data_IF_577640743919
#
_entry.id   IF_577640743919
#
_cell.length_a   1.000
_cell.length_b   1.000
_cell.length_c   1.000
_cell.angle_alpha   90.00
_cell.angle_beta   90.00
_cell.angle_gamma   90.00
#
_symmetry.space_group_name_H-M   'P 1'
#
loop_
_entity.id
_entity.type
_entity.pdbx_description
1 polymer ?
#
# COMPACT_ATOMS: atom_id res chain seq x y z
N UNK A 1 14.36 -14.30 5.10
CA UNK A 1 14.35 -12.81 4.48
C UNK A 1 13.32 -11.81 5.30
N UNK A 2 14.15 -10.49 5.33
CA UNK A 2 13.15 -9.47 6.01
C UNK A 2 12.02 -8.88 5.28
N UNK A 3 11.96 -9.04 4.06
CA UNK A 3 11.55 -8.37 2.92
C UNK A 3 11.79 -9.13 1.53
N UNK A 4 11.00 -8.89 0.82
CA UNK A 4 11.44 -9.30 -0.72
C UNK A 4 10.38 -7.84 -1.72
N UNK A 5 10.90 -7.75 -2.85
CA UNK A 5 10.24 -6.06 -3.42
C UNK A 5 10.42 -7.00 -4.80
N UNK A 6 9.20 -7.02 -5.76
CA UNK A 6 9.24 -6.89 -6.96
C UNK A 6 8.73 -5.47 -7.45
N UNK A 7 9.62 -5.47 -8.35
CA UNK A 7 9.85 -4.08 -9.68
C UNK A 7 8.76 -4.43 -10.89
N UNK A 8 9.00 -2.75 -11.41
CA UNK A 8 7.96 -3.06 -12.41
C UNK A 8 8.81 -3.55 -13.51
N UNK A 9 9.53 -3.95 -14.02
CA UNK A 9 10.59 -4.38 -14.51
C UNK A 9 9.45 -5.76 -15.33
N UNK A 10 9.36 -6.64 -14.42
CA UNK A 10 8.38 -8.16 -14.29
C UNK A 10 7.05 -7.45 -14.81
N UNK A 11 6.33 -8.98 -15.70
CA UNK A 11 5.08 -8.85 -15.95
C UNK A 11 3.90 -8.65 -15.45
N UNK A 12 2.61 -7.65 -15.22
CA UNK A 12 1.58 -8.06 -14.50
C UNK A 12 1.68 -9.07 -13.93
N UNK A 13 1.45 -10.42 -14.69
CA UNK A 13 1.09 -12.01 -14.63
C UNK A 13 2.44 -12.62 -13.59
N UNK A 14 3.43 -12.33 -14.14
CA UNK A 14 4.62 -12.26 -13.22
C UNK A 14 4.20 -11.86 -11.52
N UNK A 15 4.04 -11.02 -11.31
CA UNK A 15 4.19 -10.26 -10.49
C UNK A 15 3.09 -10.29 -9.53
N UNK A 16 1.55 -10.50 -10.10
CA UNK A 16 0.53 -11.38 -9.25
C UNK A 16 0.69 -13.09 -8.44
N UNK A 17 1.76 -14.02 -9.49
CA UNK A 17 1.88 -15.10 -8.82
C UNK A 17 3.07 -14.77 -7.58
N UNK A 18 4.16 -14.13 -7.87
CA UNK A 18 4.94 -13.90 -6.69
C UNK A 18 4.41 -13.15 -5.24
N UNK A 19 3.95 -12.13 -5.54
CA UNK A 19 2.76 -11.58 -4.58
C UNK A 19 2.11 -12.38 -3.99
N UNK A 20 1.08 -13.67 -4.65
CA UNK A 20 0.61 -14.45 -4.01
C UNK A 20 1.62 -15.76 -3.31
N UNK A 21 2.98 -15.98 -3.31
CA UNK A 21 4.24 -16.70 -3.35
C UNK A 21 5.01 -15.78 -1.41
N UNK A 22 4.23 -14.49 -0.72
CA UNK A 22 4.13 -13.65 0.16
C UNK A 22 5.51 -12.65 -0.25
N UNK A 23 5.86 -12.16 -1.25
CA UNK A 23 6.19 -10.84 -1.77
C UNK A 23 5.31 -10.05 -1.19
N UNK A 24 6.29 -9.38 -0.84
CA UNK A 24 5.15 -7.97 0.57
C UNK A 24 5.51 -6.39 0.06
N UNK A 25 6.38 -6.43 -0.82
CA UNK A 25 6.71 -4.70 -1.56
C UNK A 25 6.81 -5.20 -2.82
N UNK A 26 5.67 -4.08 -3.68
CA UNK A 26 5.92 -3.51 -5.26
C UNK A 26 6.11 -2.51 -5.33
N UNK A 27 7.02 -2.50 -6.40
CA UNK A 27 7.00 -1.06 -6.94
C UNK A 27 5.72 -0.56 -8.18
N UNK A 28 5.82 0.70 -8.03
CA UNK A 28 4.76 1.04 -9.04
C UNK A 28 4.99 2.72 -9.88
N UNK A 29 4.27 2.40 -11.30
CA UNK A 29 4.35 3.83 -11.60
C UNK A 29 6.01 4.16 -12.05
N UNK A 30 6.68 3.46 -12.52
CA UNK A 30 7.97 3.51 -12.44
C UNK A 30 8.11 4.43 -13.75
N UNK A 31 9.40 5.16 -13.89
CA UNK A 31 9.66 5.84 -15.30
C UNK A 31 11.03 6.02 -14.96
N UNK A 32 11.04 5.44 -16.41
CA UNK A 32 13.01 5.21 -16.23
C UNK A 32 13.50 6.25 -17.47
N UNK A 33 12.85 6.78 -18.27
CA UNK A 33 13.47 8.65 -18.78
C UNK A 33 13.37 9.35 -18.15
N UNK A 34 14.64 10.05 -18.51
CA UNK A 34 15.00 11.31 -17.89
C UNK A 34 13.77 12.60 -17.86
N UNK A 35 14.07 12.74 -16.60
CA UNK A 35 12.77 13.46 -16.80
C UNK A 35 11.25 12.94 -16.62
N UNK A 36 11.18 11.91 -16.62
CA UNK A 36 10.06 11.32 -16.95
C UNK A 36 8.73 11.15 -15.48
N UNK A 37 9.36 11.86 -14.36
CA UNK A 37 8.08 12.13 -13.48
C UNK A 37 7.93 13.16 -13.05
N UNK A 38 8.77 14.71 -13.73
CA UNK A 38 8.22 16.04 -13.73
C UNK A 38 7.83 16.15 -14.96
N UNK A 39 7.52 16.01 -16.20
CA UNK A 39 7.26 16.50 -17.42
C UNK A 39 5.68 16.07 -17.93
N UNK A 40 4.83 15.99 -18.52
CA UNK A 40 3.50 15.84 -19.19
C UNK A 40 4.55 15.56 -20.79
N UNK A 41 5.13 16.07 -21.11
CA UNK A 41 6.00 15.79 -22.34
C UNK A 41 5.92 14.36 -22.69
N UNK A 42 5.55 14.18 -24.30
CA UNK A 42 5.72 12.52 -24.69
C UNK A 42 7.15 12.06 -24.38
N UNK A 43 7.35 10.82 -24.12
CA UNK A 43 9.06 10.69 -23.31
C UNK A 43 9.49 10.55 -25.17
N UNK A 44 10.80 11.08 -25.08
CA UNK A 44 11.25 10.77 -26.36
C UNK A 44 11.60 9.34 -26.81
N UNK A 45 11.43 8.91 -27.57
CA UNK A 45 11.67 7.37 -28.42
C UNK A 45 13.22 7.41 -28.53
N UNK A 46 13.35 6.30 -27.17
CA UNK A 46 14.63 5.87 -26.65
C UNK A 46 15.33 6.72 -25.47
N UNK A 47 14.83 7.54 -24.79
CA UNK A 47 15.05 8.09 -23.63
C UNK A 47 14.98 7.01 -22.23
N UNK A 48 14.58 6.02 -22.59
CA UNK A 48 14.22 5.20 -21.38
C UNK A 48 15.78 4.14 -21.27
N UNK A 49 16.03 4.39 -19.64
CA UNK A 49 17.42 3.68 -19.52
C UNK A 49 17.48 2.41 -19.14
N UNK A 50 16.05 1.74 -19.32
CA UNK A 50 15.84 0.23 -19.34
C UNK A 50 14.55 0.18 -19.27
N UNK A 51 13.91 -0.75 -19.93
CA UNK A 51 12.67 -1.39 -20.35
C UNK A 51 11.81 -1.87 -19.06
N UNK A 52 10.54 -1.14 -18.82
CA UNK A 52 9.41 -1.42 -17.84
C UNK A 52 8.47 -1.82 -18.56
N UNK A 53 8.15 -3.52 -18.30
CA UNK A 53 7.15 -4.19 -18.67
C UNK A 53 5.77 -3.78 -17.69
N UNK A 54 5.20 -2.79 -16.76
CA UNK A 54 4.32 -2.62 -16.12
C UNK A 54 3.94 -1.12 -16.11
N UNK A 55 3.69 -0.32 -17.11
CA UNK A 55 4.04 0.95 -16.99
C UNK A 55 2.39 1.65 -16.48
N UNK A 56 1.82 0.83 -15.76
CA UNK A 56 0.59 1.13 -14.82
C UNK A 56 0.74 2.56 -14.06
N UNK A 57 -0.01 3.17 -14.15
CA UNK A 57 -0.06 4.39 -12.38
C UNK A 57 -0.52 3.84 -11.39
N UNK A 58 0.30 4.66 -10.41
CA UNK A 58 -0.19 4.09 -9.07
C UNK A 58 -1.35 4.07 -9.05
N UNK A 59 -2.37 4.22 -9.14
CA UNK A 59 -3.72 4.37 -9.00
C UNK A 59 -4.66 2.93 -9.63
N UNK A 60 -4.11 2.74 -10.54
CA UNK A 60 -4.36 1.42 -11.70
C UNK A 60 -3.64 0.22 -10.92
N UNK A 61 -2.63 0.65 -9.90
CA UNK A 61 -1.78 -0.53 -9.35
C UNK A 61 -2.21 -0.93 -8.11
N UNK A 62 -2.73 -0.01 -7.65
CA UNK A 62 -3.05 0.28 -6.57
C UNK A 62 -4.63 -0.41 -6.23
N UNK A 63 -5.39 -0.30 -7.73
CA UNK A 63 -6.66 -0.44 -7.43
C UNK A 63 -7.03 -2.40 -7.80
N UNK A 64 -5.29 -2.66 -8.75
CA UNK A 64 -5.52 -3.96 -8.97
C UNK A 64 -5.00 -5.02 -7.75
N UNK A 65 -4.10 -4.17 -6.63
CA UNK A 65 -3.86 -4.99 -5.43
C UNK A 65 -5.00 -5.69 -4.93
N UNK A 66 -5.96 -4.49 -4.73
CA UNK A 66 -7.00 -4.19 -3.94
C UNK A 66 -8.38 -5.34 -4.68
N UNK A 67 -8.12 -5.33 -5.71
CA UNK A 67 -9.49 -6.36 -7.25
C UNK A 67 -8.43 -7.84 -6.56
N UNK A 68 -7.27 -8.29 -5.93
CA UNK A 68 -6.53 -9.14 -5.47
C UNK A 68 -6.72 -9.81 -4.31
N UNK A 69 -7.72 -8.99 -3.37
CA UNK A 69 -7.62 -8.71 -1.97
C UNK A 69 -6.73 -8.74 -0.97
N UNK A 70 -5.80 -7.81 -1.68
CA UNK A 70 -4.17 -6.95 -0.57
C UNK A 70 -4.84 -6.31 -0.36
N UNK A 71 -3.80 -5.57 1.18
CA UNK A 71 -4.32 -3.83 1.31
C UNK A 71 -2.87 -3.00 0.96
N UNK A 72 -2.86 -2.59 -0.25
CA UNK A 72 -1.75 -1.34 -0.54
C UNK A 72 -1.54 -0.72 0.99
N UNK A 73 -0.42 -0.42 1.22
CA UNK A 73 0.03 0.15 2.49
C UNK A 73 1.54 1.07 2.08
N UNK A 74 0.72 2.24 2.86
CA UNK A 74 1.90 3.45 2.90
C UNK A 74 2.38 3.72 3.79
N UNK A 75 1.89 2.80 5.08
CA UNK A 75 2.51 3.45 6.09
C UNK A 75 4.22 3.39 6.93
N UNK A 76 4.73 3.80 7.36
CA UNK A 76 5.57 4.84 8.17
C UNK A 76 5.27 4.56 9.43
N UNK A 77 4.63 4.17 10.14
CA UNK A 77 4.51 4.15 11.17
C UNK A 77 5.60 3.49 12.58
N UNK A 78 6.31 2.25 12.32
CA UNK A 78 7.42 1.83 12.68
C UNK A 78 8.38 2.75 12.82
N UNK A 79 9.15 3.44 11.82
CA UNK A 79 10.13 4.48 11.96
C UNK A 79 9.69 5.82 12.44
N UNK A 80 8.81 6.41 12.56
CA UNK A 80 8.42 7.34 13.15
C UNK A 80 8.11 6.85 15.17
N UNK A 81 7.81 5.44 15.08
CA UNK A 81 7.50 5.21 16.84
C UNK A 81 9.00 4.58 16.73
N UNK A 82 10.17 4.06 16.13
CA UNK A 82 11.25 3.71 16.63
C UNK A 82 10.83 1.94 17.10
N UNK A 83 9.83 1.74 16.12
CA UNK A 83 10.13 0.67 15.93
C UNK A 83 10.95 -0.50 15.00
N UNK A 84 11.65 -0.25 15.07
CA UNK A 84 12.75 -1.17 14.10
C UNK A 84 13.80 -2.04 14.88
N UNK A 85 14.39 -2.56 14.23
CA UNK A 85 15.53 -4.01 14.69
C UNK A 85 14.71 -4.82 15.58
N UNK A 86 15.69 -5.15 16.79
CA UNK A 86 14.73 -6.02 17.57
C UNK A 86 14.05 -5.46 18.44
N UNK A 87 13.53 -4.59 18.47
CA UNK A 87 12.05 -4.27 18.92
C UNK A 87 11.19 -4.60 17.44
N UNK A 88 11.35 -4.56 16.28
CA UNK A 88 10.48 -4.77 15.41
C UNK A 88 10.21 -6.53 15.19
N UNK A 89 11.43 -7.10 15.32
CA UNK A 89 11.22 -8.56 15.73
C UNK A 89 10.37 -8.99 16.04
N UNK A 90 10.88 -8.41 17.76
CA UNK A 90 9.84 -8.76 18.86
C UNK A 90 8.42 -9.27 18.40
N UNK A 91 8.13 -7.64 18.07
CA UNK A 91 6.83 -8.09 17.51
C UNK A 91 6.33 -8.61 16.63
N UNK A 92 7.39 -8.83 15.45
CA UNK A 92 6.73 -9.94 14.50
C UNK A 92 6.40 -11.33 15.29
N UNK A 93 7.57 -11.44 15.68
CA UNK A 93 7.98 -13.41 16.56
C UNK A 93 6.60 -13.24 17.10
N UNK A 94 6.04 -12.64 18.18
CA UNK A 94 5.09 -12.59 19.13
C UNK A 94 3.81 -12.98 18.27
N UNK A 95 3.56 -12.23 16.93
CA UNK A 95 2.13 -11.97 16.30
C UNK A 95 1.98 -10.16 16.50
N UNK A 96 2.48 -9.99 17.63
CA UNK A 96 1.96 -8.92 18.02
C UNK A 96 1.46 -7.12 16.73
N UNK A 97 2.64 -7.56 15.90
CA UNK A 97 2.44 -6.34 14.98
C UNK A 97 1.49 -6.41 14.19
N UNK A 98 0.65 -7.62 13.86
CA UNK A 98 -1.02 -7.14 13.26
C UNK A 98 -1.33 -6.57 13.79
N UNK A 99 -1.64 -6.00 15.56
CA UNK A 99 -2.25 -5.31 16.13
C UNK A 99 -2.31 -3.27 15.80
N UNK A 100 -0.64 -3.33 15.04
CA UNK A 100 -0.22 -2.09 14.35
C UNK A 100 -0.35 -2.25 13.08
N UNK A 101 -0.37 -3.33 12.41
CA UNK A 101 0.39 -3.03 10.87
C UNK A 101 -1.25 -3.27 10.22
N UNK A 102 -1.66 -3.86 10.56
CA UNK A 102 -3.34 -4.20 9.66
C UNK A 102 -4.18 -2.64 9.89
N UNK A 103 -4.04 -2.47 10.95
CA UNK A 103 -5.40 -1.07 11.16
C UNK A 103 -4.46 0.20 10.69
N UNK A 104 -3.30 0.17 10.73
CA UNK A 104 -2.53 0.98 9.93
C UNK A 104 -2.44 1.00 8.35
N UNK A 105 -2.56 0.19 8.25
CA UNK A 105 -2.83 -0.13 6.66
C UNK A 105 -3.98 0.36 6.24
N UNK A 106 -4.80 -0.08 6.45
CA UNK A 106 -6.02 0.45 6.96
C UNK A 106 -6.56 1.85 6.33
N UNK A 107 -5.71 2.27 7.76
CA UNK A 107 -5.89 4.16 7.67
C UNK A 107 -4.86 4.79 7.03
N UNK A 108 -3.85 4.27 6.14
CA UNK A 108 -3.25 4.75 5.63
C UNK A 108 -3.88 4.23 3.73
N UNK A 109 -4.40 3.52 3.89
CA UNK A 109 -5.10 2.99 2.30
C UNK A 109 -6.46 4.07 2.54
N UNK A 110 -6.95 4.05 3.08
CA UNK A 110 -8.57 5.00 3.69
C UNK A 110 -7.52 6.83 3.02
N UNK A 111 -6.52 7.40 3.51
CA UNK A 111 -6.17 8.59 3.56
C UNK A 111 -5.53 8.68 1.41
N UNK A 112 -5.17 7.44 1.22
CA UNK A 112 -4.62 7.65 -0.14
C UNK A 112 -6.25 7.39 -1.17
N UNK A 113 -7.05 7.18 -0.51
CA UNK A 113 -8.58 6.60 -1.62
C UNK A 113 -9.11 8.24 -1.35
N UNK A 114 -9.30 8.92 0.18
CA UNK A 114 -9.90 10.39 -0.07
C UNK A 114 -8.70 11.48 -0.87
N UNK A 115 -7.39 11.41 -0.84
CA UNK A 115 -6.79 12.10 -1.53
C UNK A 115 -6.51 12.14 -2.77
N UNK A 116 -6.36 10.94 -3.28
CA UNK A 116 -6.04 10.83 -4.61
C UNK A 116 -6.27 9.86 -5.46
N UNK A 117 -7.12 8.88 -5.48
CA UNK A 117 -7.85 7.79 -5.75
C UNK A 117 -8.60 8.14 -6.68
N UNK A 118 -8.96 7.37 -8.10
CA UNK A 118 -9.73 7.59 -8.76
C UNK A 118 -11.12 6.70 -8.49
N UNK A 119 -12.54 7.31 -8.66
CA UNK A 119 -13.43 6.73 -8.37
C UNK A 119 -14.00 5.32 -8.06
N UNK A 120 -13.03 4.87 -9.35
CA UNK A 120 -13.21 2.76 -9.39
C UNK A 120 -12.08 2.36 -8.29
N UNK A 121 -10.90 3.14 -7.96
CA UNK A 121 -10.17 2.89 -6.85
C UNK A 121 -10.71 3.06 -5.62
N UNK A 122 -11.48 4.53 -4.94
CA UNK A 122 -12.41 4.36 -3.88
C UNK A 122 -13.35 3.22 -3.47
N UNK A 123 -13.97 2.90 -4.54
CA UNK A 123 -15.28 2.06 -4.59
C UNK A 123 -14.88 0.41 -4.65
N UNK A 124 -13.80 0.50 -4.79
CA UNK A 124 -12.90 -0.98 -4.65
C UNK A 124 -12.34 -0.68 -3.12
N UNK A 125 -11.60 0.16 -2.77
CA UNK A 125 -11.15 0.28 -1.76
C UNK A 125 -11.85 0.23 -0.26
N UNK A 126 -12.96 0.86 -0.56
CA UNK A 126 -13.58 1.25 0.52
C UNK A 126 -14.54 -0.45 0.60
N UNK A 127 -14.83 -1.37 0.01
CA UNK A 127 -15.53 -2.56 0.20
C UNK A 127 -14.41 -3.33 0.98
N UNK A 128 -13.06 -3.04 0.65
CA UNK A 128 -12.19 -3.86 0.72
C UNK A 128 -11.86 -3.04 2.59
N UNK A 129 -11.49 -2.19 2.52
CA UNK A 129 -11.22 -1.60 3.91
C UNK A 129 -12.85 -1.90 5.07
N UNK A 130 -13.65 -2.04 4.25
CA UNK A 130 -14.92 -2.55 5.31
C UNK A 130 -14.91 -4.01 5.22
N UNK A 131 -14.34 -4.80 4.94
CA UNK A 131 -14.71 -6.39 4.96
C UNK A 131 -12.87 -6.37 6.04
N UNK A 132 -12.41 -5.61 5.76
CA UNK A 132 -10.78 -5.91 6.71
C UNK A 132 -10.48 -5.77 7.78
N UNK A 133 -11.77 -4.88 8.20
CA UNK A 133 -11.77 -3.96 9.38
C UNK A 133 -12.76 -5.07 10.10
N UNK A 134 -13.23 -5.49 9.87
CA UNK A 134 -14.64 -6.97 10.26
C UNK A 134 -13.25 -8.29 10.63
N UNK A 135 -12.39 -8.20 9.98
CA UNK A 135 -11.30 -9.12 10.38
C UNK A 135 -10.12 -8.86 11.14
N UNK A 136 -10.57 -7.57 11.94
CA UNK A 136 -9.54 -7.14 12.43
C UNK A 136 -10.13 -8.01 14.18
N UNK A 137 -8.85 -8.92 15.16
CA UNK A 137 -9.59 -9.57 16.52
C UNK A 137 -9.66 -8.97 17.10
N UNK A 138 -8.86 -7.89 17.25
CA UNK A 138 -8.81 -7.32 18.76
C UNK A 138 -9.85 -6.20 18.80
N UNK A 139 -10.99 -6.31 19.55
CA UNK A 139 -12.30 -5.49 19.50
C UNK A 139 -11.63 -3.61 20.15
N UNK A 140 -11.24 -3.73 21.25
CA UNK A 140 -10.59 -2.32 21.27
C UNK A 140 -10.10 -1.61 19.81
N UNK A 141 -8.96 -2.39 19.19
CA UNK A 141 -8.02 -1.80 18.12
C UNK A 141 -9.11 -1.63 17.21
N UNK A 142 -10.40 -2.58 16.67
CA UNK A 142 -10.95 -2.36 15.78
C UNK A 142 -12.06 -1.18 16.16
N UNK A 143 -12.54 -0.97 17.41
CA UNK A 143 -13.25 0.31 17.65
C UNK A 143 -12.46 1.68 17.47
N UNK A 144 -11.30 1.69 17.64
CA UNK A 144 -10.21 3.34 17.80
C UNK A 144 -10.22 2.74 15.86
N UNK A 145 -9.65 1.70 15.34
CA UNK A 145 -9.51 2.22 14.11
C UNK A 145 -10.97 2.35 13.04
N UNK A 146 -11.81 1.93 13.79
CA UNK A 146 -13.46 2.41 13.14
C UNK A 146 -13.00 3.75 13.24
N UNK A 147 -12.93 4.54 14.39
CA UNK A 147 -13.44 5.98 14.49
C UNK A 147 -12.34 6.59 13.84
N UNK A 148 -10.88 6.18 13.81
CA UNK A 148 -10.26 7.01 13.31
C UNK A 148 -10.48 7.18 11.50
N UNK A 149 -11.28 6.12 10.91
CA UNK A 149 -11.68 6.27 9.40
C UNK A 149 -12.52 6.60 9.23
N UNK A 150 -13.12 6.88 9.94
CA UNK A 150 -14.50 7.80 10.32
C UNK A 150 -13.81 9.50 10.15
N UNK A 151 -12.90 9.80 11.05
CA UNK A 151 -11.75 11.14 11.29
C UNK A 151 -11.39 11.52 9.97
N UNK A 152 -10.80 10.25 9.08
CA UNK A 152 -10.26 10.26 7.85
C UNK A 152 -11.02 11.18 6.76
N UNK A 153 -12.07 10.52 6.69
CA UNK A 153 -13.04 11.04 5.59
C UNK A 153 -13.49 12.47 5.80
N UNK A 154 -13.72 12.72 6.92
CA UNK A 154 -13.61 14.21 7.53
C UNK A 154 -12.83 15.17 7.04
N UNK A 155 -11.28 14.96 6.68
CA UNK A 155 -10.01 15.39 6.39
C UNK A 155 -9.46 15.46 7.25
N UNK A 156 -9.58 14.50 8.21
CA UNK A 156 -8.01 14.68 9.62
C UNK A 156 -7.30 13.09 8.96
N UNK A 157 -6.02 13.77 9.05
CA UNK A 157 -4.63 12.92 8.42
C UNK A 157 -4.17 12.71 9.62
N UNK A 158 -2.78 11.23 9.24
CA UNK A 158 -1.65 10.72 10.11
C UNK A 158 -1.92 9.95 11.59
N UNK A 159 -3.16 9.06 11.57
CA UNK A 159 -3.55 8.28 12.41
C UNK A 159 -2.28 7.09 12.33
N UNK A 160 -2.00 6.63 13.72
CA UNK A 160 -1.22 5.36 13.60
C UNK A 160 -0.95 4.77 14.99
N UNK A 161 -1.10 3.20 15.07
CA UNK A 161 -1.18 2.64 16.13
C UNK A 161 0.58 2.25 16.25
#
# INVERSE_FOLDING_TARGET
YTGMIISTRESKATREKVIRLGVSQISGASKTSVGGYGSPAPEEENSAQFDVSDNRTLDEVVCWLMELGFIPSFCTACYREGRTGDRFMALCKSGRIGDCCHPNALMTLKEYLEDYASEQARRTGSALIRRELGNIPNERIRHIATERLEKIATGQRDFRF
#
